data_IF_746441922579
#
_entry.id   IF_746441922579
#
_cell.length_a   1.000
_cell.length_b   1.000
_cell.length_c   1.000
_cell.angle_alpha   90.00
_cell.angle_beta   90.00
_cell.angle_gamma   90.00
#
_symmetry.space_group_name_H-M   'P 1'
#
loop_
_entity.id
_entity.type
_entity.pdbx_description
1 polymer ?
#
# COMPACT_ATOMS: atom_id res chain seq x y z
N UNK A 1 21.31 -6.40 -12.87
CA UNK A 1 20.01 -6.57 -12.24
C UNK A 1 19.32 -5.57 -12.22
N UNK A 2 18.30 -5.43 -11.90
CA UNK A 2 17.57 -4.30 -12.32
C UNK A 2 17.97 -3.52 -10.50
N UNK A 3 18.23 -2.09 -10.51
CA UNK A 3 18.36 -1.54 -9.31
C UNK A 3 17.10 -1.15 -9.39
N UNK A 4 16.45 -1.00 -9.98
CA UNK A 4 15.04 0.02 -9.53
C UNK A 4 14.14 -1.12 -8.59
N UNK A 5 13.26 -0.15 -8.03
CA UNK A 5 12.30 -0.19 -6.86
C UNK A 5 10.88 -0.31 -7.74
N UNK A 6 10.16 -1.20 -7.20
CA UNK A 6 8.38 -1.08 -7.58
C UNK A 6 7.59 -0.73 -6.30
N UNK A 7 6.90 0.40 -6.84
CA UNK A 7 6.19 0.51 -5.47
C UNK A 7 4.61 -0.11 -5.93
N UNK A 8 3.91 -0.72 -5.22
CA UNK A 8 2.56 -1.10 -5.30
C UNK A 8 1.77 -0.65 -4.50
N UNK A 9 0.40 -0.04 -4.67
CA UNK A 9 -0.55 -0.09 -4.30
C UNK A 9 -1.76 -0.80 -3.90
N UNK A 10 -2.30 -1.24 -3.05
CA UNK A 10 -3.37 -2.08 -2.97
C UNK A 10 -4.71 -1.72 -3.24
N UNK A 11 -5.34 -1.42 -3.72
CA UNK A 11 -6.57 -0.47 -3.89
C UNK A 11 -7.81 -1.42 -4.48
N UNK A 12 -7.86 -2.62 -4.29
CA UNK A 12 -8.94 -3.53 -4.45
C UNK A 12 -9.84 -4.06 -3.40
N UNK A 13 -9.78 -3.21 -2.12
CA UNK A 13 -10.57 -3.68 -0.99
C UNK A 13 -11.92 -3.42 -0.79
N UNK A 14 -12.81 -3.79 -0.73
CA UNK A 14 -14.21 -3.62 -0.74
C UNK A 14 -14.79 -2.52 0.31
N UNK A 15 -14.17 -2.24 1.21
CA UNK A 15 -14.22 -1.24 1.86
C UNK A 15 -15.59 -1.21 2.81
N UNK A 16 -16.10 -2.65 3.37
CA UNK A 16 -17.46 -2.77 3.38
C UNK A 16 -17.83 -2.19 5.00
N UNK A 17 -16.71 -2.13 6.24
CA UNK A 17 -17.04 -1.13 7.49
C UNK A 17 -17.18 0.47 7.03
N UNK A 18 -16.65 1.05 6.32
CA UNK A 18 -17.15 2.07 5.75
C UNK A 18 -17.93 2.11 4.94
N UNK A 19 -18.17 1.38 3.97
CA UNK A 19 -19.75 1.82 3.52
C UNK A 19 -20.96 1.56 4.28
N UNK A 20 -21.02 0.40 5.44
CA UNK A 20 -21.80 0.28 6.73
C UNK A 20 -22.12 1.43 7.40
N UNK A 21 -21.14 2.89 7.60
CA UNK A 21 -21.28 3.41 8.28
C UNK A 21 -21.61 5.19 6.74
N UNK A 22 -20.91 4.84 5.87
CA UNK A 22 -21.23 6.44 5.22
C UNK A 22 -22.48 5.73 4.21
N UNK A 23 -22.47 5.01 4.02
CA UNK A 23 -23.48 4.61 2.50
C UNK A 23 -22.91 3.56 1.48
N UNK A 24 -24.13 2.51 1.02
CA UNK A 24 -23.78 1.73 -0.24
C UNK A 24 -22.66 2.23 -1.18
N UNK A 25 -22.67 3.21 -1.55
CA UNK A 25 -22.71 4.49 -2.99
C UNK A 25 -21.24 4.79 -2.59
N UNK A 26 -20.59 5.12 -1.17
CA UNK A 26 -19.78 5.81 -0.95
C UNK A 26 -18.53 4.43 -0.78
N UNK A 27 -17.41 5.03 -1.89
CA UNK A 27 -15.96 4.46 -1.90
C UNK A 27 -15.50 5.48 -0.91
N UNK A 28 -13.98 4.70 -0.36
CA UNK A 28 -13.60 5.30 1.25
C UNK A 28 -12.18 5.96 0.31
N UNK A 29 -11.80 5.22 -0.78
CA UNK A 29 -10.68 5.77 -1.31
C UNK A 29 -10.70 6.81 -1.98
N UNK A 30 -12.02 7.08 -2.05
CA UNK A 30 -12.45 8.86 -2.98
C UNK A 30 -13.21 9.45 -2.08
N UNK A 31 -13.04 9.31 -1.10
CA UNK A 31 -13.33 10.59 0.06
C UNK A 31 -12.28 11.18 0.38
N UNK A 32 -12.56 12.82 0.40
CA UNK A 32 -11.95 13.58 0.83
C UNK A 32 -11.26 13.53 2.31
N UNK A 33 -9.93 14.11 2.35
CA UNK A 33 -9.06 14.02 3.71
C UNK A 33 -8.17 14.85 4.10
N UNK A 34 -7.81 15.40 4.64
CA UNK A 34 -6.33 16.89 4.88
C UNK A 34 -5.58 15.77 4.84
N UNK A 35 -4.72 16.22 3.70
CA UNK A 35 -3.57 15.13 4.37
C UNK A 35 -2.39 15.96 5.33
N UNK A 36 -1.24 15.11 5.25
CA UNK A 36 -0.75 16.14 6.49
C UNK A 36 -0.06 17.28 6.16
N UNK A 37 0.37 16.91 4.56
CA UNK A 37 0.89 18.53 4.06
C UNK A 37 -0.29 19.74 3.95
N UNK A 38 -1.34 19.19 4.80
CA UNK A 38 -2.36 20.67 4.75
C UNK A 38 -2.65 20.77 3.36
N UNK A 39 -3.05 19.87 2.32
CA UNK A 39 -3.89 19.52 0.94
C UNK A 39 -4.98 18.63 1.39
N UNK A 40 -6.51 19.20 0.40
CA UNK A 40 -7.09 18.52 0.65
C UNK A 40 -7.14 17.41 -0.76
N UNK A 41 -6.88 15.99 -0.63
CA UNK A 41 -7.64 15.61 -1.39
C UNK A 41 -8.40 14.34 -1.47
N UNK A 42 -8.47 13.32 -2.35
CA UNK A 42 -9.16 11.90 -1.68
C UNK A 42 -8.40 10.85 -1.29
N UNK A 43 -8.50 9.87 -0.56
CA UNK A 43 -7.76 8.92 0.47
C UNK A 43 -6.48 8.55 -0.22
N UNK A 44 -6.98 8.23 -2.14
CA UNK A 44 -6.40 7.59 -2.06
C UNK A 44 -5.29 7.96 -3.06
N UNK A 45 -5.77 9.51 -3.40
CA UNK A 45 -4.65 10.34 -4.49
C UNK A 45 -3.69 10.92 -3.05
N UNK A 46 -3.71 11.01 -2.01
CA UNK A 46 -3.25 11.21 -1.02
C UNK A 46 -2.04 9.90 -0.85
N UNK A 47 -1.85 8.73 -0.82
CA UNK A 47 -1.41 7.92 -1.21
C UNK A 47 -0.44 7.67 -1.91
N UNK A 48 -1.19 8.02 -3.67
CA UNK A 48 -0.28 7.88 -4.95
C UNK A 48 0.71 8.77 -4.71
N UNK A 49 0.14 10.14 -4.18
CA UNK A 49 0.98 11.51 -4.52
C UNK A 49 2.24 11.52 -3.46
N UNK A 50 2.21 10.57 -2.42
CA UNK A 50 3.05 9.89 -1.04
C UNK A 50 4.15 9.55 -1.78
N UNK A 51 3.50 8.43 -2.60
CA UNK A 51 4.02 7.06 -2.70
C UNK A 51 5.35 6.84 -4.31
N UNK A 52 4.47 7.87 -5.27
CA UNK A 52 5.17 8.15 -6.25
C UNK A 52 6.94 8.57 -6.81
N UNK A 53 6.80 9.21 -5.53
CA UNK A 53 8.43 9.49 -6.02
C UNK A 53 9.71 8.40 -4.96
N UNK A 54 9.13 7.33 -4.67
CA UNK A 54 10.05 6.36 -4.02
C UNK A 54 10.25 5.49 -4.48
N UNK A 55 9.88 5.18 -5.95
CA UNK A 55 9.95 4.11 -6.89
C UNK A 55 10.34 4.57 -8.04
N UNK A 56 10.91 3.70 -9.42
CA UNK A 56 11.01 4.14 -10.34
C UNK A 56 10.41 3.07 -11.53
N UNK A 57 9.31 2.77 -10.61
CA UNK A 57 8.38 1.83 -11.30
C UNK A 57 6.82 2.17 -9.80
N UNK A 58 5.44 2.44 -10.55
CA UNK A 58 4.52 2.56 -9.63
C UNK A 58 3.48 1.70 -9.99
N UNK A 59 2.55 0.54 -9.93
CA UNK A 59 1.29 -0.43 -9.79
C UNK A 59 0.44 0.15 -8.58
N UNK A 60 -0.86 0.76 -9.31
CA UNK A 60 -2.28 0.30 -8.50
C UNK A 60 -2.97 -0.78 -9.18
N UNK A 61 -3.22 -1.24 -7.85
CA UNK A 61 -3.88 -2.94 -7.93
C UNK A 61 -5.38 -2.19 -7.49
N UNK A 62 -6.69 -2.23 -8.44
CA UNK A 62 -7.47 -2.37 -8.12
C UNK A 62 -9.10 -3.23 -8.68
N UNK A 63 -10.22 -3.03 -8.67
CA UNK A 63 -10.95 -3.68 -9.44
C UNK A 63 -11.33 -3.44 -10.50
N UNK A 64 -12.62 -4.21 -10.95
CA UNK A 64 -13.14 -3.61 -12.23
C UNK A 64 -13.95 -2.76 -12.34
N UNK A 65 -15.19 -3.12 -11.29
CA UNK A 65 -16.07 -2.16 -10.74
C UNK A 65 -15.50 -0.31 -10.12
N UNK A 66 -14.35 -0.49 -10.07
CA UNK A 66 -13.48 1.14 -9.24
C UNK A 66 -12.84 1.33 -10.80
N UNK A 67 -13.85 1.86 -11.42
CA UNK A 67 -13.60 2.99 -12.72
C UNK A 67 -12.72 3.88 -12.15
N UNK A 68 -13.72 4.60 -11.18
CA UNK A 68 -13.04 6.12 -10.73
C UNK A 68 -11.21 5.51 -10.01
N UNK A 69 -11.09 4.82 -9.73
CA UNK A 69 -9.88 4.26 -9.12
C UNK A 69 -8.77 4.51 -9.67
N UNK A 70 -9.53 3.44 -10.91
CA UNK A 70 -8.51 2.89 -11.98
C UNK A 70 -8.08 4.20 -12.36
N UNK A 71 -8.86 4.92 -13.23
CA UNK A 71 -8.65 5.93 -13.50
C UNK A 71 -7.56 7.24 -12.87
N UNK A 72 -8.25 7.52 -11.27
CA UNK A 72 -7.15 8.12 -10.61
C UNK A 72 -5.99 8.24 -10.95
N UNK A 73 -5.72 6.93 -11.14
CA UNK A 73 -3.97 5.92 -10.78
C UNK A 73 -3.28 6.25 -11.97
N UNK A 74 -4.38 6.07 -13.52
CA UNK A 74 -3.98 6.41 -14.57
C UNK A 74 -3.24 8.13 -14.39
N UNK A 75 -3.88 8.80 -14.01
CA UNK A 75 -3.63 10.06 -14.01
C UNK A 75 -2.23 10.51 -13.14
N UNK A 76 -2.01 9.92 -12.44
CA UNK A 76 -0.96 9.74 -11.48
C UNK A 76 0.25 9.22 -11.86
N UNK A 77 0.17 8.74 -12.78
CA UNK A 77 1.31 7.60 -13.94
C UNK A 77 1.75 6.66 -13.47
N UNK A 78 0.39 5.61 -12.17
CA UNK A 78 0.61 4.44 -11.99
C UNK A 78 -0.06 3.49 -13.34
N UNK A 79 0.95 2.41 -13.83
CA UNK A 79 0.24 1.24 -14.25
C UNK A 79 -1.00 0.54 -13.40
N UNK A 80 -2.13 0.35 -14.19
CA UNK A 80 -3.42 -0.48 -13.49
C UNK A 80 -3.35 -1.74 -13.63
N UNK A 81 -3.40 -2.15 -12.76
CA UNK A 81 -3.88 -3.91 -12.54
C UNK A 81 -5.11 -3.98 -12.24
N UNK A 82 -6.13 -4.11 -13.03
CA UNK A 82 -7.42 -4.72 -12.84
C UNK A 82 -7.88 -6.31 -12.71
N UNK A 83 -8.26 -6.28 -11.58
CA UNK A 83 -8.24 -7.71 -10.66
C UNK A 83 -9.12 -7.76 -9.80
N UNK A 84 -10.20 -8.72 -10.27
CA UNK A 84 -11.33 -9.12 -9.08
C UNK A 84 -10.85 -10.08 -8.27
N UNK A 85 -10.18 -9.69 -7.07
CA UNK A 85 -9.23 -10.99 -6.44
C UNK A 85 -10.32 -11.75 -5.30
N UNK A 86 -9.89 -12.28 -4.68
CA UNK A 86 -10.89 -13.23 -4.05
C UNK A 86 -10.24 -12.89 -2.69
N UNK A 87 -8.79 -12.22 -2.68
CA UNK A 87 -8.42 -11.74 -1.66
C UNK A 87 -7.32 -10.96 -1.56
N UNK A 88 -6.72 -10.16 -0.87
CA UNK A 88 -4.95 -9.89 -0.29
C UNK A 88 -4.29 -10.70 -1.20
N UNK A 89 -4.08 -12.17 -0.96
CA UNK A 89 -2.77 -12.81 -1.69
C UNK A 89 -2.57 -12.48 -2.98
N UNK A 90 -3.95 -12.80 -3.71
CA UNK A 90 -3.83 -12.77 -5.04
C UNK A 90 -3.94 -11.38 -5.39
N UNK A 91 -4.28 -10.54 -4.73
CA UNK A 91 -3.90 -8.85 -5.36
C UNK A 91 -2.38 -8.79 -5.42
N UNK A 92 -1.87 -9.07 -4.51
CA UNK A 92 -0.10 -9.20 -4.27
C UNK A 92 0.37 -9.83 -5.38
N UNK A 93 -0.10 -11.00 -5.27
CA UNK A 93 0.78 -12.01 -6.60
C UNK A 93 0.66 -11.45 -7.90
N UNK A 94 -0.85 -10.93 -8.43
CA UNK A 94 -0.75 -10.19 -9.73
C UNK A 94 0.14 -8.86 -9.58
N UNK A 95 -0.22 -8.05 -9.06
CA UNK A 95 0.84 -6.69 -9.18
C UNK A 95 1.83 -6.96 -8.90
N UNK A 96 2.79 -8.30 -8.26
CA UNK A 96 4.47 -8.27 -8.16
C UNK A 96 4.41 -9.04 -9.48
N UNK A 97 3.31 -9.94 -10.39
CA UNK A 97 3.71 -10.55 -11.66
C UNK A 97 3.38 -9.47 -12.55
N UNK A 98 2.92 -8.58 -12.72
CA UNK A 98 3.26 -7.68 -13.95
C UNK A 98 4.40 -6.87 -13.67
N UNK A 99 4.96 -6.79 -12.74
CA UNK A 99 6.39 -6.26 -12.44
C UNK A 99 7.68 -7.49 -11.94
N UNK A 100 7.67 -7.87 -12.23
CA UNK A 100 9.09 -9.25 -11.23
C UNK A 100 9.86 -9.08 -11.07
N UNK A 101 11.09 -7.77 -11.79
CA UNK A 101 12.06 -7.76 -12.72
C UNK A 101 12.78 -6.70 -12.08
N UNK A 102 12.57 -6.89 -10.44
CA UNK A 102 12.88 -5.02 -9.85
C UNK A 102 14.26 -5.73 -8.44
N UNK A 103 14.23 -4.64 -7.75
CA UNK A 103 15.42 -4.79 -6.74
C UNK A 103 14.29 -5.53 -5.39
N UNK A 104 13.05 -4.86 -5.33
CA UNK A 104 12.30 -5.24 -4.46
C UNK A 104 10.90 -4.61 -4.45
N UNK A 105 10.01 -4.61 -3.89
CA UNK A 105 8.39 -3.93 -4.12
C UNK A 105 8.01 -3.81 -3.04
N UNK A 106 7.65 -2.26 -2.74
CA UNK A 106 7.18 -1.52 -1.70
C UNK A 106 5.68 -1.80 -1.60
N UNK A 107 5.30 -2.55 -0.94
CA UNK A 107 3.53 -2.45 -0.69
C UNK A 107 2.75 -2.06 0.29
N UNK A 108 2.39 -0.47 -0.49
CA UNK A 108 1.44 0.23 0.31
C UNK A 108 -0.05 -0.20 0.25
N UNK A 109 -1.32 0.29 1.31
CA UNK A 109 -1.84 0.65 1.25
C UNK A 109 -2.56 1.54 0.94
N UNK A 110 -4.20 1.29 -0.08
CA UNK A 110 -4.86 2.28 -1.02
C UNK A 110 -5.33 3.69 0.41
N UNK A 111 -5.58 2.99 1.96
CA UNK A 111 -6.68 3.68 2.66
C UNK A 111 -5.81 4.02 3.78
N UNK A 112 -4.10 4.25 3.60
CA UNK A 112 -3.41 4.91 4.45
C UNK A 112 -2.79 6.10 4.02
N UNK A 113 -3.53 7.14 4.25
CA UNK A 113 -2.74 8.42 3.67
C UNK A 113 -2.45 9.49 3.87
N UNK A 114 -2.26 9.09 5.58
CA UNK A 114 -1.26 9.75 6.56
C UNK A 114 -0.34 9.38 6.79
N UNK A 115 0.08 8.71 6.33
CA UNK A 115 2.06 8.09 6.76
C UNK A 115 2.85 9.18 6.05
N UNK A 116 4.16 9.37 7.12
CA UNK A 116 4.64 10.73 6.91
C UNK A 116 5.56 10.49 5.91
N UNK A 117 5.77 11.09 4.11
CA UNK A 117 6.83 11.01 3.74
C UNK A 117 8.23 10.84 4.02
N UNK A 118 8.92 10.77 5.07
CA UNK A 118 10.43 10.42 5.66
C UNK A 118 9.87 8.91 5.83
N UNK A 119 8.98 8.66 6.61
CA UNK A 119 8.63 7.79 7.16
C UNK A 119 8.85 6.38 5.34
N UNK A 120 8.11 7.02 4.42
CA UNK A 120 7.76 6.11 3.47
C UNK A 120 9.37 5.85 2.57
N UNK A 121 9.97 6.83 2.82
CA UNK A 121 11.17 7.08 2.16
C UNK A 121 12.24 6.02 3.02
N UNK A 122 12.14 6.16 4.17
CA UNK A 122 13.25 5.63 4.96
C UNK A 122 12.81 3.81 4.69
N UNK A 123 11.51 3.41 4.67
CA UNK A 123 11.19 2.13 4.07
C UNK A 123 11.78 1.92 2.74
N UNK A 124 11.48 2.56 1.84
CA UNK A 124 11.83 2.51 0.36
C UNK A 124 13.23 2.19 0.13
N UNK A 125 13.96 3.05 1.07
CA UNK A 125 15.64 2.79 0.85
C UNK A 125 16.12 1.81 2.07
N UNK A 126 15.70 1.16 3.14
CA UNK A 126 15.72 -0.31 2.97
C UNK A 126 15.60 -1.68 3.46
N UNK A 127 15.68 -1.41 1.21
CA UNK A 127 15.11 -2.26 0.69
C UNK A 127 16.87 -3.53 0.57
N UNK A 128 16.72 -4.75 1.18
CA UNK A 128 17.76 -5.43 1.11
C UNK A 128 17.44 -6.63 0.47
N UNK A 129 18.28 -7.74 -0.38
CA UNK A 129 18.20 -8.50 -1.02
C UNK A 129 17.19 -9.65 -0.32
N UNK A 130 17.28 -9.93 0.42
CA UNK A 130 16.89 -11.18 1.03
C UNK A 130 15.95 -11.02 2.62
N UNK A 131 15.56 -9.75 2.73
CA UNK A 131 15.00 -9.14 3.98
C UNK A 131 13.54 -8.27 3.75
N UNK A 132 12.54 -8.62 4.52
CA UNK A 132 11.47 -7.78 4.91
C UNK A 132 11.48 -6.89 5.82
N UNK A 133 11.71 -5.53 5.05
CA UNK A 133 11.80 -4.28 5.63
C UNK A 133 9.86 -3.72 6.40
N UNK A 134 10.05 -3.79 7.66
CA UNK A 134 8.46 -3.41 7.87
C UNK A 134 8.90 -1.89 9.28
N UNK A 135 8.17 -0.87 8.87
CA UNK A 135 7.60 0.54 9.85
C UNK A 135 7.12 -0.13 10.98
N UNK A 136 7.88 0.44 12.49
CA UNK A 136 7.62 -0.18 14.13
C UNK A 136 6.98 1.40 14.38
N UNK A 137 5.85 1.54 15.05
CA UNK A 137 5.69 2.27 15.43
C UNK A 137 5.04 1.56 17.16
N UNK A 138 5.33 2.52 18.27
CA UNK A 138 4.78 1.38 19.70
C UNK A 138 5.16 0.44 19.44
N UNK A 139 6.05 -0.36 18.96
CA UNK A 139 5.97 -1.94 18.84
C UNK A 139 5.02 -2.74 18.16
N UNK A 140 4.77 -1.81 17.35
CA UNK A 140 3.20 -2.52 16.25
C UNK A 140 4.41 -2.80 14.54
N UNK A 141 4.11 -3.78 14.00
CA UNK A 141 4.47 -3.61 12.69
C UNK A 141 2.95 -2.77 11.54
N UNK A 142 3.85 -2.11 11.19
CA UNK A 142 2.99 -1.13 10.67
C UNK A 142 3.05 -1.19 8.53
N UNK A 143 2.46 -0.18 8.07
CA UNK A 143 2.81 -0.28 7.02
C UNK A 143 3.37 1.14 6.55
N UNK A 144 4.33 0.85 4.87
CA UNK A 144 4.15 0.55 3.49
C UNK A 144 5.35 -1.10 4.21
N UNK A 145 4.94 -2.32 4.07
CA UNK A 145 5.90 -3.14 3.95
C UNK A 145 6.69 -3.35 2.73
N UNK A 146 8.28 -3.21 2.79
CA UNK A 146 9.17 -3.65 1.65
C UNK A 146 9.53 -5.15 1.44
N UNK A 147 9.60 -5.32 0.50
CA UNK A 147 10.02 -7.32 -0.12
C UNK A 147 11.36 -6.96 -0.67
N UNK A 148 12.44 -7.42 -0.69
CA UNK A 148 13.47 -7.87 -1.45
C UNK A 148 13.07 -8.89 -2.07
N UNK A 149 14.09 -8.52 -3.22
CA UNK A 149 14.23 -9.20 -4.75
C UNK A 149 14.25 -10.99 -3.93
N UNK A 150 14.39 -11.71 -3.24
CA UNK A 150 14.38 -12.67 -2.66
C UNK A 150 13.21 -13.68 -2.50
N UNK A 151 11.96 -12.76 -2.07
CA UNK A 151 10.80 -12.54 -1.93
C UNK A 151 10.17 -12.74 -2.91
N UNK A 152 10.49 -12.24 -4.56
CA UNK A 152 9.69 -12.32 -5.66
C UNK A 152 8.76 -13.85 -5.90
N UNK A 153 9.16 -15.03 -6.16
CA UNK A 153 8.42 -15.97 -6.35
C UNK A 153 7.60 -16.31 -5.53
N UNK A 154 8.30 -16.42 -4.12
CA UNK A 154 6.84 -16.18 -3.22
C UNK A 154 6.03 -15.45 -3.22
N UNK A 155 5.65 -14.21 -3.13
CA UNK A 155 4.95 -13.03 -3.52
C UNK A 155 3.92 -13.20 -4.70
N UNK A 156 4.38 -13.65 -5.90
CA UNK A 156 3.86 -14.13 -6.95
C UNK A 156 2.93 -15.55 -6.62
N UNK A 157 3.47 -16.46 -5.59
CA UNK A 157 2.55 -17.69 -5.17
C UNK A 157 1.56 -17.48 -3.95
N UNK A 158 1.52 -16.01 -3.56
CA UNK A 158 0.64 -15.93 -2.46
C UNK A 158 -0.89 -16.11 -3.68
N UNK A 159 -1.86 -16.18 -2.35
CA UNK A 159 -3.34 -16.47 -2.69
C UNK A 159 -3.98 -16.91 -1.47
N UNK A 160 -5.41 -15.72 -1.57
CA UNK A 160 -6.19 -15.94 -0.80
C UNK A 160 -6.24 -14.27 0.03
N UNK A 161 -7.05 -14.80 1.64
CA UNK A 161 -7.10 -13.43 2.18
C UNK A 161 -5.69 -12.86 3.08
N UNK A 162 -4.67 -13.64 3.24
CA UNK A 162 -3.88 -13.52 4.32
C UNK A 162 -2.76 -12.64 4.03
N UNK A 163 -2.94 -12.40 2.52
CA UNK A 163 -1.91 -10.99 2.33
C UNK A 163 -0.42 -11.98 2.44
N UNK A 164 0.53 -11.22 2.14
CA UNK A 164 1.98 -11.21 2.39
C UNK A 164 2.28 -11.79 3.97
N UNK A 165 1.77 -11.43 5.10
CA UNK A 165 1.91 -11.88 6.46
C UNK A 165 2.64 -12.95 6.39
N UNK A 166 2.40 -14.03 5.88
CA UNK A 166 2.49 -15.56 5.91
C UNK A 166 4.43 -15.66 5.88
N UNK A 167 4.84 -14.66 4.92
CA UNK A 167 6.23 -14.74 4.75
C UNK A 167 6.95 -14.17 5.75
N UNK A 168 6.49 -13.29 6.76
CA UNK A 168 7.32 -13.18 7.79
C UNK A 168 7.96 -14.41 8.65
N UNK A 169 7.24 -15.32 8.69
CA UNK A 169 7.48 -16.56 9.43
C UNK A 169 9.01 -16.90 8.55
N UNK A 170 10.15 -17.02 9.69
CA UNK A 170 11.28 -17.45 9.15
C UNK A 170 11.96 -16.47 8.05
N UNK A 171 11.92 -15.13 7.88
CA UNK A 171 12.58 -14.17 7.02
C UNK A 171 13.27 -13.59 8.10
N UNK A 172 14.19 -12.88 7.69
CA UNK A 172 15.25 -11.74 8.00
C UNK A 172 14.00 -10.51 8.00
N UNK A 173 13.79 -10.18 9.09
CA UNK A 173 13.10 -8.79 9.44
C UNK A 173 13.84 -7.51 9.96
N UNK A 174 13.77 -6.65 8.95
CA UNK A 174 14.97 -5.16 9.11
C UNK A 174 13.82 -4.38 9.69
N UNK A 175 13.32 -4.19 11.12
CA UNK A 175 12.52 -3.09 11.71
C UNK A 175 13.24 -2.05 11.80
N UNK A 176 11.94 -0.90 11.35
CA UNK A 176 12.72 0.60 11.20
C UNK A 176 11.61 1.03 12.32
N UNK A 177 12.17 1.53 12.94
CA UNK A 177 11.53 2.65 14.55
C UNK A 177 10.61 3.89 14.16
N UNK A 178 10.06 4.15 13.83
CA UNK A 178 9.50 5.11 13.52
C UNK A 178 8.28 5.82 14.41
N UNK A 179 8.45 7.15 14.67
CA UNK A 179 7.72 7.93 15.31
C UNK A 179 6.26 8.39 14.66
N UNK A 180 5.79 7.37 13.53
CA UNK A 180 4.79 8.04 13.02
C UNK A 180 3.99 6.85 12.92
N UNK A 181 2.40 7.42 13.62
CA UNK A 181 1.38 6.80 13.76
C UNK A 181 0.31 6.34 12.92
N UNK A 182 0.71 7.09 11.52
CA UNK A 182 0.10 7.12 9.97
C UNK A 182 0.55 5.54 9.77
N UNK A 183 1.51 4.78 10.25
CA UNK A 183 1.74 3.57 9.57
C UNK A 183 0.89 2.41 10.02
N UNK A 184 0.10 2.84 11.38
CA UNK A 184 -1.02 2.05 11.51
C UNK A 184 -2.87 2.70 11.40
N UNK A 185 -2.45 3.88 10.30
CA UNK A 185 -3.95 4.43 10.45
C UNK A 185 -4.29 3.97 8.76
N UNK A 186 -5.06 3.32 8.96
CA UNK A 186 -6.06 3.28 8.07
C UNK A 186 -7.86 3.34 7.61
N UNK A 187 -7.78 4.26 7.08
CA UNK A 187 -9.45 4.60 6.83
C UNK A 187 -10.17 3.53 6.62
N UNK A 188 -10.93 2.89 7.66
CA UNK A 188 -12.24 1.78 7.51
C UNK A 188 -13.39 2.72 7.79
N UNK A 189 -13.19 3.48 8.51
CA UNK A 189 -14.83 4.35 9.10
C UNK A 189 -14.29 6.05 8.47
N UNK A 190 -15.80 6.35 7.67
CA UNK A 190 -15.88 8.16 8.18
C UNK A 190 -14.85 8.95 9.26
N UNK A 191 -14.98 8.22 10.33
CA UNK A 191 -14.12 9.20 11.76
C UNK A 191 -12.78 9.44 11.29
N UNK A 192 -12.30 8.43 10.56
CA UNK A 192 -10.76 8.00 9.95
C UNK A 192 -10.25 8.77 9.25
N UNK A 193 -10.73 9.63 8.66
CA UNK A 193 -10.85 11.02 7.51
C UNK A 193 -10.15 12.30 8.08
N UNK A 194 -9.99 12.13 9.71
CA UNK A 194 -9.44 12.95 10.13
C UNK A 194 -8.36 12.16 10.94
N UNK A 195 -7.25 13.17 10.96
CA UNK A 195 -5.98 12.11 11.46
C UNK A 195 -6.16 12.73 13.03
N UNK A 196 -6.31 11.65 14.07
CA UNK A 196 -5.98 12.47 15.06
C UNK A 196 -5.16 11.22 16.14
N UNK A 197 -4.05 11.16 15.87
CA UNK A 197 -3.38 9.93 16.81
C UNK A 197 -3.55 10.05 17.81
N UNK A 198 -3.45 9.34 19.13
CA UNK A 198 -3.47 9.40 20.55
C UNK A 198 -1.88 9.40 20.84
#
# INVERSE_FOLDING_TARGET
MSESLCAIVLAAGRGSRYRAVAGDHRNKLLAQCLGRDGTERSVLEQVLVNVSPLADKTVLLTRADYCSVAELGLRHGYEVVVLDSPGMGDSIAAAVSAEPAHRGWLIALGDMPFIHPDTLERVARSVEYDAISVPVHGGQYGHPVAFGRAFGPALMALAGEKGARRLFQGARIKEIEVDDPGVLWDVDVPAALTFQPR
#
